data_IF_925046746697
#
_entry.id   IF_925046746697
#
_cell.length_a   1.000
_cell.length_b   1.000
_cell.length_c   1.000
_cell.angle_alpha   90.00
_cell.angle_beta   90.00
_cell.angle_gamma   90.00
#
_symmetry.space_group_name_H-M   'P 1'
#
loop_
_entity.id
_entity.type
_entity.pdbx_description
1 polymer ?
#
# COMPACT_ATOMS: atom_id res chain seq x y z
N UNK A 1 -0.88 12.90 -38.40
CA UNK A 1 -0.28 11.29 -38.17
C UNK A 1 -0.35 11.32 -36.68
N UNK A 2 -1.25 10.74 -36.01
CA UNK A 2 -1.23 10.79 -34.29
C UNK A 2 -1.09 9.65 -34.14
N UNK A 3 0.26 8.62 -33.37
CA UNK A 3 0.15 7.51 -33.05
C UNK A 3 -0.15 7.68 -31.82
N UNK A 4 -1.50 6.84 -31.66
CA UNK A 4 -2.01 5.82 -30.46
C UNK A 4 -0.84 4.81 -29.55
N UNK A 5 -0.31 5.64 -28.65
CA UNK A 5 0.79 4.60 -28.11
C UNK A 5 -0.10 3.58 -27.56
N UNK A 6 -0.17 2.15 -27.63
CA UNK A 6 -1.09 1.08 -27.27
C UNK A 6 -0.17 0.67 -25.49
N UNK A 7 -0.58 0.88 -24.59
CA UNK A 7 -0.13 0.63 -23.87
C UNK A 7 -0.67 -1.27 -23.15
N UNK A 8 0.56 -2.03 -23.41
CA UNK A 8 0.06 -3.11 -23.66
C UNK A 8 0.52 -3.71 -22.15
N UNK A 9 -0.44 -4.10 -21.50
CA UNK A 9 -0.72 -4.20 -20.20
C UNK A 9 0.03 -5.74 -20.25
N UNK A 10 1.24 -6.34 -20.15
CA UNK A 10 1.47 -7.69 -20.15
C UNK A 10 0.76 -8.43 -18.28
N UNK A 11 0.14 -9.20 -18.34
CA UNK A 11 -0.52 -9.88 -17.38
C UNK A 11 0.52 -10.74 -17.36
N UNK A 12 1.91 -11.21 -16.44
CA UNK A 12 2.66 -12.02 -15.76
C UNK A 12 1.93 -12.34 -14.88
N UNK A 13 1.59 -13.72 -15.04
CA UNK A 13 1.28 -15.00 -13.94
C UNK A 13 2.31 -15.33 -12.91
N UNK A 14 1.98 -14.39 -11.88
CA UNK A 14 3.07 -14.88 -10.88
C UNK A 14 3.06 -16.22 -9.94
N UNK A 15 3.87 -17.22 -10.49
CA UNK A 15 3.74 -18.06 -9.74
C UNK A 15 5.17 -17.75 -8.46
N UNK A 16 4.19 -17.62 -7.65
CA UNK A 16 4.91 -17.20 -5.84
C UNK A 16 5.66 -18.29 -5.34
N UNK A 17 6.82 -18.27 -5.45
CA UNK A 17 7.26 -19.42 -4.48
C UNK A 17 7.24 -19.41 -3.16
N UNK A 18 7.04 -20.36 -2.71
CA UNK A 18 5.97 -20.49 -1.34
C UNK A 18 7.68 -20.04 -0.03
N UNK A 19 7.90 -18.99 0.00
CA UNK A 19 8.29 -18.57 0.57
C UNK A 19 8.01 -17.98 1.72
N UNK A 20 8.92 -19.17 2.80
CA UNK A 20 8.27 -19.10 4.91
C UNK A 20 8.26 -17.71 4.63
N UNK A 21 7.18 -16.91 5.40
CA UNK A 21 7.18 -15.91 5.97
C UNK A 21 7.22 -16.13 7.69
N UNK A 22 8.14 -16.31 7.92
CA UNK A 22 8.47 -16.57 9.40
C UNK A 22 8.55 -15.13 9.98
N UNK A 23 9.23 -14.26 9.26
CA UNK A 23 9.67 -12.83 9.73
C UNK A 23 8.59 -11.65 9.43
N UNK A 24 8.17 -11.64 11.00
CA UNK A 24 6.58 -10.25 10.97
C UNK A 24 7.71 -9.18 10.28
N UNK A 25 6.56 -7.99 10.13
CA UNK A 25 7.08 -6.66 10.42
C UNK A 25 8.48 -6.35 10.97
N UNK A 26 9.58 -5.31 10.49
CA UNK A 26 11.16 -5.06 10.88
C UNK A 26 11.02 -3.54 11.68
N UNK A 27 11.78 -3.51 12.50
CA UNK A 27 11.88 -2.27 12.65
C UNK A 27 11.99 -0.90 11.75
N UNK A 28 12.56 -1.02 10.58
CA UNK A 28 11.92 -0.36 9.42
C UNK A 28 10.58 -0.48 8.99
N UNK A 29 9.75 -1.25 8.77
CA UNK A 29 8.31 -1.34 8.56
C UNK A 29 7.98 -0.36 9.23
N UNK A 30 7.60 -1.02 10.69
CA UNK A 30 7.09 -0.27 11.90
C UNK A 30 7.35 1.37 11.75
N UNK A 31 8.84 1.80 11.43
CA UNK A 31 9.05 3.42 11.66
C UNK A 31 7.97 4.02 9.85
N UNK A 32 8.62 3.71 8.81
CA UNK A 32 7.91 3.56 7.68
C UNK A 32 5.99 3.41 7.86
N UNK A 33 5.25 2.86 8.53
CA UNK A 33 4.56 2.61 8.92
C UNK A 33 3.84 3.72 9.78
N UNK A 34 4.77 4.34 10.56
CA UNK A 34 4.27 5.36 11.64
C UNK A 34 4.44 6.63 10.28
N UNK A 35 5.26 6.54 9.98
CA UNK A 35 5.31 8.02 8.65
C UNK A 35 4.38 7.84 7.92
N UNK A 36 3.72 6.89 7.14
CA UNK A 36 2.74 6.77 6.36
C UNK A 36 1.22 6.83 7.21
N UNK A 37 1.22 6.65 8.19
CA UNK A 37 -0.15 6.79 9.55
C UNK A 37 -0.24 8.46 9.87
N UNK A 38 0.82 8.93 9.85
CA UNK A 38 1.03 10.25 9.91
C UNK A 38 0.39 11.01 9.15
N UNK A 39 0.85 10.47 7.74
CA UNK A 39 0.59 11.27 6.25
C UNK A 39 -0.68 11.05 5.90
N UNK A 40 -1.60 9.98 5.89
CA UNK A 40 -2.65 9.39 6.36
C UNK A 40 -3.26 10.73 6.84
N UNK A 41 -3.20 10.39 8.73
CA UNK A 41 -3.71 11.05 9.61
C UNK A 41 -4.35 12.80 8.78
N UNK A 42 -2.80 13.47 8.16
CA UNK A 42 -2.91 14.91 7.60
C UNK A 42 -3.79 14.74 6.47
N UNK A 43 -3.93 13.84 5.45
CA UNK A 43 -4.91 13.77 4.39
C UNK A 43 -6.05 13.76 4.43
N UNK A 44 -6.44 12.81 5.50
CA UNK A 44 -8.28 12.77 5.43
C UNK A 44 -8.45 13.15 6.81
N UNK A 45 -7.75 14.12 7.82
CA UNK A 45 -8.09 14.64 9.08
C UNK A 45 -8.34 13.93 10.04
N UNK A 46 -7.85 14.63 11.51
CA UNK A 46 -8.02 13.23 12.89
C UNK A 46 -9.85 13.02 13.01
N UNK A 47 -10.30 13.26 12.80
CA UNK A 47 -11.49 12.29 13.00
C UNK A 47 -12.02 11.43 11.84
N UNK A 48 -11.48 11.64 10.83
CA UNK A 48 -12.13 10.55 9.77
C UNK A 48 -10.86 9.54 9.69
N UNK A 49 -9.75 9.56 10.21
CA UNK A 49 -8.87 9.06 11.02
C UNK A 49 -9.03 7.93 11.90
N UNK A 50 -9.39 8.63 13.11
CA UNK A 50 -9.90 7.65 14.48
C UNK A 50 -10.99 7.24 13.67
N UNK A 51 -12.12 7.49 12.91
CA UNK A 51 -13.05 6.28 12.63
C UNK A 51 -12.34 5.06 11.50
N UNK A 52 -11.47 5.29 10.83
CA UNK A 52 -10.85 4.34 9.97
C UNK A 52 -10.20 3.66 11.44
N UNK A 53 -9.32 3.81 11.84
CA UNK A 53 -8.15 3.09 12.37
C UNK A 53 -8.96 2.90 13.80
N UNK A 54 -9.90 3.72 14.22
CA UNK A 54 -10.12 3.71 15.72
C UNK A 54 -11.26 2.22 16.18
N UNK A 55 -11.43 2.05 17.43
CA UNK A 55 -12.23 1.02 17.74
C UNK A 55 -13.30 1.96 18.64
N UNK A 56 -14.88 1.41 18.72
CA UNK A 56 -15.93 2.31 19.62
C UNK A 56 -15.21 1.53 21.57
N UNK A 57 -14.50 0.61 21.27
CA UNK A 57 -13.88 -0.19 22.72
C UNK A 57 -13.04 0.79 23.33
N UNK A 58 -12.09 1.52 22.45
CA UNK A 58 -10.76 2.33 23.37
C UNK A 58 -11.30 4.30 22.85
N UNK A 59 -12.74 4.11 22.48
CA UNK A 59 -13.18 5.55 22.48
C UNK A 59 -12.30 6.32 21.51
N UNK A 60 -11.94 5.31 20.50
CA UNK A 60 -10.90 5.55 19.10
C UNK A 60 -9.87 6.44 19.77
N UNK A 61 -8.74 6.28 21.15
CA UNK A 61 -7.71 6.90 21.11
C UNK A 61 -6.29 6.54 20.80
N UNK A 62 -6.61 4.51 20.44
CA UNK A 62 -5.75 3.86 19.78
C UNK A 62 -5.57 3.70 18.26
N UNK A 63 -6.25 4.81 17.78
CA UNK A 63 -6.32 4.95 16.11
C UNK A 63 -4.96 4.58 15.99
N UNK A 64 -3.75 5.86 16.14
CA UNK A 64 -2.52 5.68 15.27
C UNK A 64 -1.73 4.37 15.86
N UNK A 65 -1.93 3.98 17.15
CA UNK A 65 -1.10 2.57 16.79
C UNK A 65 -1.70 1.53 16.31
N UNK A 66 -3.00 1.09 16.35
CA UNK A 66 -3.55 0.17 15.38
C UNK A 66 -3.05 0.44 13.55
N UNK A 67 -3.04 1.72 13.89
CA UNK A 67 -2.70 1.97 11.95
C UNK A 67 -0.77 2.08 11.90
N UNK A 68 -0.59 2.55 12.96
CA UNK A 68 1.03 1.58 12.61
C UNK A 68 0.92 0.24 12.41
N UNK A 69 -0.05 -0.71 13.35
CA UNK A 69 0.49 -2.30 13.19
C UNK A 69 0.28 -3.16 11.83
N UNK A 70 -1.09 -2.27 11.51
CA UNK A 70 -1.68 -2.68 10.22
C UNK A 70 -0.80 -2.30 9.17
N UNK A 71 -0.22 -0.39 9.19
CA UNK A 71 0.58 -0.58 8.11
C UNK A 71 2.04 -1.18 8.03
N UNK A 72 2.53 -1.81 9.37
CA UNK A 72 3.51 -2.50 9.52
C UNK A 72 3.86 -3.66 8.51
N UNK A 73 2.37 -4.44 8.21
CA UNK A 73 2.39 -5.57 7.67
C UNK A 73 1.98 -5.04 6.15
N UNK A 74 1.78 -4.02 5.76
CA UNK A 74 1.57 -3.51 4.38
C UNK A 74 2.73 -3.27 3.98
N UNK A 75 3.54 -2.50 5.09
CA UNK A 75 5.40 -2.11 4.14
C UNK A 75 5.94 -3.12 4.34
N UNK A 76 5.65 -4.36 5.10
CA UNK A 76 6.52 -5.82 5.25
C UNK A 76 6.14 -6.42 3.60
N UNK A 77 4.91 -6.16 3.70
CA UNK A 77 4.48 -6.52 1.96
C UNK A 77 5.43 -5.86 0.86
N UNK A 78 4.92 -4.89 0.99
CA UNK A 78 5.69 -3.86 -0.07
C UNK A 78 6.91 -3.83 -0.16
N UNK A 79 7.95 -4.37 0.82
CA UNK A 79 9.51 -4.65 0.88
C UNK A 79 9.86 -5.95 0.34
N UNK A 80 9.05 -6.61 0.43
CA UNK A 80 8.73 -8.65 -0.20
C UNK A 80 8.66 -8.35 -1.40
N UNK A 81 7.66 -7.96 -1.99
CA UNK A 81 7.18 -7.84 -3.21
C UNK A 81 8.21 -6.83 -4.50
N UNK A 82 8.38 -5.82 -3.60
CA UNK A 82 10.21 -4.89 -4.00
C UNK A 82 11.06 -5.76 -4.48
N UNK A 83 11.51 -6.07 -2.81
CA UNK A 83 12.94 -7.30 -3.68
C UNK A 83 12.46 -8.27 -4.58
N UNK A 84 11.96 -9.12 -4.78
CA UNK A 84 10.86 -9.58 -5.72
C UNK A 84 11.10 -9.22 -6.84
N UNK A 85 10.24 -8.01 -7.49
CA UNK A 85 10.07 -6.91 -8.68
C UNK A 85 12.08 -6.67 -8.51
N UNK A 86 12.57 -5.74 -8.21
CA UNK A 86 13.59 -5.67 -8.10
C UNK A 86 15.26 -7.10 -9.21
N UNK A 87 14.53 -8.03 -8.03
CA UNK A 87 15.56 -9.32 -8.75
C UNK A 87 15.32 -9.65 -9.98
N UNK A 88 14.07 -9.78 -10.39
CA UNK A 88 13.76 -9.76 -11.50
C UNK A 88 14.36 -9.25 -12.73
N UNK A 89 13.49 -7.86 -12.28
CA UNK A 89 14.39 -6.75 -13.36
C UNK A 89 16.01 -6.71 -13.37
N UNK A 90 16.58 -6.99 -12.32
CA UNK A 90 18.21 -7.11 -12.02
C UNK A 90 18.72 -8.73 -12.94
N UNK A 91 18.14 -9.43 -13.15
CA UNK A 91 18.16 -10.61 -14.11
C UNK A 91 17.40 -10.65 -16.00
N UNK A 92 16.66 -9.44 -15.94
CA UNK A 92 16.37 -9.44 -17.01
C UNK A 92 17.08 -9.05 -18.24
N UNK A 93 17.71 -9.91 -19.15
CA UNK A 93 18.42 -9.20 -20.12
C UNK A 93 17.96 -8.37 -21.19
N UNK A 94 16.88 -8.29 -21.26
CA UNK A 94 15.93 -7.20 -22.16
C UNK A 94 15.60 -5.89 -20.90
N UNK A 95 16.50 -6.08 -19.96
CA UNK A 95 15.98 -4.48 -18.89
C UNK A 95 16.28 -3.26 -19.84
N UNK A 96 17.34 -3.36 -20.74
CA UNK A 96 17.81 -1.87 -20.99
C UNK A 96 16.59 -1.30 -22.19
N UNK A 97 16.38 -2.25 -22.81
CA UNK A 97 15.02 -2.04 -24.19
C UNK A 97 13.78 -1.39 -23.43
N UNK A 98 13.47 -1.48 -22.36
CA UNK A 98 13.01 -0.65 -21.63
C UNK A 98 12.82 0.81 -20.70
N UNK A 99 14.50 1.04 -20.92
CA UNK A 99 14.98 2.13 -19.35
C UNK A 99 15.87 2.95 -20.51
N UNK A 100 15.57 3.24 -21.71
CA UNK A 100 16.51 4.59 -22.65
C UNK A 100 17.86 3.99 -22.53
N UNK A 101 18.10 2.41 -22.48
CA UNK A 101 19.80 1.65 -23.39
C UNK A 101 20.68 1.76 -21.63
N UNK A 102 19.74 1.89 -20.96
CA UNK A 102 20.70 2.16 -19.34
C UNK A 102 20.73 0.53 -19.03
N UNK A 103 22.00 -0.07 -18.49
CA UNK A 103 21.76 -1.11 -17.20
C UNK A 103 20.83 -1.02 -16.02
N UNK A 104 20.66 -2.03 -15.63
CA UNK A 104 20.18 -2.06 -14.13
C UNK A 104 20.85 -1.15 -12.94
N UNK A 105 22.26 -1.17 -13.05
CA UNK A 105 22.99 -0.33 -12.48
C UNK A 105 23.04 1.03 -12.67
N UNK A 106 23.00 1.57 -14.23
CA UNK A 106 22.97 2.59 -14.44
C UNK A 106 21.50 3.29 -14.16
N UNK A 107 20.02 2.75 -14.50
CA UNK A 107 18.85 3.03 -13.99
C UNK A 107 18.61 3.32 -12.66
N UNK A 108 19.72 2.44 -11.60
CA UNK A 108 18.96 2.72 -10.04
C UNK A 108 19.79 3.11 -9.75
N UNK A 109 21.11 3.05 -9.72
CA UNK A 109 22.45 2.98 -9.21
C UNK A 109 23.11 4.25 -8.88
N UNK A 110 23.93 4.76 -7.79
CA UNK A 110 24.50 6.35 -7.77
C UNK A 110 26.23 6.23 -8.15
N UNK A 111 27.05 7.42 -8.65
CA UNK A 111 28.19 7.15 -8.45
C UNK A 111 28.63 6.34 -9.49
N UNK A 112 29.85 5.88 -9.83
CA UNK A 112 31.12 5.33 -10.73
C UNK A 112 30.40 4.02 -9.83
N UNK A 113 30.27 3.08 -11.06
CA UNK A 113 29.76 1.58 -10.94
C UNK A 113 28.47 1.06 -10.45
N UNK A 114 27.61 2.42 -10.85
CA UNK A 114 25.80 2.02 -10.25
C UNK A 114 25.94 1.44 -8.88
N UNK A 115 26.71 1.86 -8.41
CA UNK A 115 26.68 1.71 -6.57
C UNK A 115 25.16 1.85 -5.92
N UNK A 116 24.65 0.85 -5.05
CA UNK A 116 23.21 0.92 -4.48
C UNK A 116 22.39 0.68 -5.35
N UNK A 117 22.50 0.11 -6.21
CA UNK A 117 21.03 0.23 -7.60
C UNK A 117 20.17 -1.18 -6.94
N UNK A 118 20.60 -2.03 -6.57
CA UNK A 118 19.39 -2.98 -5.96
C UNK A 118 19.07 -2.27 -4.60
N UNK A 119 19.73 -1.80 -3.64
CA UNK A 119 18.41 -0.97 -2.74
C UNK A 119 17.80 0.13 -3.11
N UNK A 120 18.20 0.64 -4.23
CA UNK A 120 17.91 1.91 -4.65
C UNK A 120 16.16 1.55 -5.38
N UNK A 121 16.27 0.23 -6.20
CA UNK A 121 15.65 -0.10 -7.07
C UNK A 121 14.56 -0.23 -5.96
N UNK A 122 14.44 -1.26 -4.92
CA UNK A 122 13.51 -1.28 -3.35
C UNK A 122 12.73 -0.50 -2.68
N UNK A 123 14.06 0.79 -2.21
CA UNK A 123 13.73 1.29 -2.20
C UNK A 123 12.36 3.04 -2.86
N UNK A 124 12.97 2.95 -4.75
CA UNK A 124 11.81 3.32 -5.11
C UNK A 124 10.54 2.59 -4.72
N UNK A 125 10.67 1.09 -5.44
CA UNK A 125 8.79 0.45 -5.51
C UNK A 125 8.39 0.37 -4.25
N UNK A 126 9.04 0.51 -3.21
CA UNK A 126 8.23 0.55 -1.33
C UNK A 126 7.53 1.84 -1.23
N UNK A 127 8.03 3.36 -2.00
CA UNK A 127 7.64 4.57 -1.99
C UNK A 127 6.98 4.12 -2.77
N UNK A 128 6.82 4.03 -4.06
CA UNK A 128 5.52 3.68 -4.94
C UNK A 128 4.47 3.39 -4.64
N UNK A 129 4.62 2.02 -3.96
CA UNK A 129 3.71 1.07 -3.38
C UNK A 129 2.93 2.01 -2.56
N UNK A 130 4.10 2.49 -1.48
CA UNK A 130 3.17 3.18 -0.31
C UNK A 130 2.21 4.31 -0.65
N UNK A 131 2.52 5.18 -1.55
CA UNK A 131 2.33 6.23 -1.83
C UNK A 131 0.54 5.76 -2.27
N UNK A 132 0.48 4.98 -3.27
CA UNK A 132 -0.67 4.37 -4.24
C UNK A 132 -1.18 3.70 -2.70
N UNK A 133 -1.00 2.78 -2.04
CA UNK A 133 -1.78 2.22 -0.82
C UNK A 133 -2.83 3.20 0.06
N UNK A 134 -1.48 4.66 -0.14
CA UNK A 134 -1.96 5.61 0.54
C UNK A 134 -3.14 6.00 0.12
N UNK A 135 -2.69 6.28 -1.36
CA UNK A 135 -3.78 7.45 -1.78
C UNK A 135 -5.25 6.30 -2.13
N UNK A 136 -4.92 5.22 -2.25
CA UNK A 136 -6.51 3.96 -1.89
C UNK A 136 -6.89 4.36 -0.85
N UNK A 137 -6.35 4.11 0.29
CA UNK A 137 -6.78 4.86 1.95
C UNK A 137 -7.50 5.71 1.68
N UNK A 138 -6.84 6.67 1.45
CA UNK A 138 -8.02 8.12 1.51
C UNK A 138 -9.30 8.04 0.33
N UNK A 139 -9.04 7.43 -0.52
CA UNK A 139 -10.36 7.77 -1.24
C UNK A 139 -11.10 6.42 -0.58
N UNK A 140 -11.04 5.06 -0.60
CA UNK A 140 -11.55 4.35 0.28
C UNK A 140 -12.28 5.18 1.49
N UNK A 141 -11.38 5.61 2.43
CA UNK A 141 -12.05 6.65 3.49
C UNK A 141 -13.33 7.45 3.58
N UNK A 142 -13.07 8.09 2.22
CA UNK A 142 -14.00 9.36 1.80
C UNK A 142 -15.49 8.68 1.25
N UNK A 143 -15.15 7.80 0.36
CA UNK A 143 -15.70 6.81 -0.06
C UNK A 143 -16.99 6.22 1.31
N UNK A 144 -16.32 5.44 1.69
CA UNK A 144 -16.83 5.33 2.98
C UNK A 144 -17.60 6.06 3.61
N UNK A 145 -17.25 7.04 4.04
CA UNK A 145 -18.23 8.18 4.67
C UNK A 145 -19.57 8.53 4.05
N UNK A 146 -19.17 8.52 2.72
CA UNK A 146 -20.23 9.23 1.95
C UNK A 146 -21.48 8.17 2.15
N UNK A 147 -21.08 7.00 1.61
CA UNK A 147 -21.81 5.37 1.74
C UNK A 147 -22.35 5.42 3.12
N UNK A 148 -22.08 5.50 4.50
CA UNK A 148 -22.54 5.96 5.73
C UNK A 148 -23.20 6.89 5.97
N UNK A 149 -23.49 7.79 5.57
CA UNK A 149 -23.93 9.01 4.91
C UNK A 149 -25.47 8.63 4.51
N UNK A 150 -25.43 8.16 3.35
CA UNK A 150 -25.99 7.92 2.20
C UNK A 150 -27.03 6.92 2.68
N UNK A 151 -26.66 5.96 3.18
CA UNK A 151 -27.50 4.81 3.83
C UNK A 151 -28.20 4.41 5.01
N UNK A 152 -27.39 5.37 6.18
CA UNK A 152 -27.36 5.89 7.23
C UNK A 152 -27.01 4.59 8.17
N UNK A 153 -26.63 4.45 9.31
CA UNK A 153 -25.50 3.95 10.34
C UNK A 153 -25.80 2.61 10.65
N UNK A 154 -27.43 2.20 10.55
CA UNK A 154 -27.59 0.83 10.77
C UNK A 154 -27.07 0.20 10.15
N UNK A 155 -27.74 0.59 8.33
CA UNK A 155 -27.74 -0.34 7.37
C UNK A 155 -26.10 -0.45 6.97
N UNK A 156 -25.12 0.74 7.18
CA UNK A 156 -24.04 0.57 7.00
C UNK A 156 -23.00 -0.61 8.18
N UNK A 157 -23.84 -0.53 9.59
CA UNK A 157 -23.27 -1.53 10.11
C UNK A 157 -23.42 -3.05 9.94
N UNK A 158 -25.10 -3.76 9.30
CA UNK A 158 -25.44 -4.37 8.64
C UNK A 158 -24.80 -4.70 7.54
N UNK A 159 -24.08 -3.91 6.62
CA UNK A 159 -22.98 -4.42 5.42
C UNK A 159 -21.74 -4.55 5.43
N UNK A 160 -21.16 -3.77 6.79
CA UNK A 160 -19.70 -3.85 6.92
C UNK A 160 -19.13 -4.42 8.46
N UNK A 161 -20.20 -4.97 9.03
CA UNK A 161 -20.09 -5.64 10.42
C UNK A 161 -20.61 -6.83 10.79
N UNK A 162 -19.54 -7.85 10.30
CA UNK A 162 -19.66 -8.65 10.07
C UNK A 162 -20.03 -9.95 11.78
N UNK A 163 -20.03 -8.84 12.74
CA UNK A 163 -20.21 -10.14 13.81
C UNK A 163 -21.07 -9.08 15.06
N UNK A 164 -21.15 -9.87 16.52
CA UNK A 164 -21.89 -9.13 17.23
C UNK A 164 -21.41 -7.92 17.98
N UNK A 165 -20.16 -7.52 17.99
CA UNK A 165 -19.63 -5.96 17.88
C UNK A 165 -19.98 -4.54 17.51
N UNK A 166 -19.85 -5.42 15.66
CA UNK A 166 -20.60 -3.83 14.97
C UNK A 166 -19.07 -2.64 15.36
N UNK A 167 -18.01 -2.75 15.84
CA UNK A 167 -17.46 -1.87 16.54
C UNK A 167 -16.65 -1.39 15.73
N UNK A 168 -16.25 -1.73 14.52
CA UNK A 168 -15.26 -1.51 13.44
C UNK A 168 -15.70 -1.16 11.72
N UNK A 169 -17.25 -1.36 11.81
CA UNK A 169 -17.51 -1.43 10.51
C UNK A 169 -17.11 -0.47 9.83
N UNK A 170 -16.72 0.74 9.84
CA UNK A 170 -15.77 1.45 9.10
C UNK A 170 -14.37 1.25 8.88
N UNK A 171 -13.52 1.01 9.54
CA UNK A 171 -12.41 0.39 9.09
C UNK A 171 -12.56 -1.09 8.09
N UNK A 172 -13.25 -2.08 8.14
CA UNK A 172 -13.59 -2.71 7.22
C UNK A 172 -14.30 -2.49 6.11
N UNK A 173 -15.24 -1.16 5.84
CA UNK A 173 -15.38 -0.58 4.67
C UNK A 173 -14.11 -0.26 3.76
N UNK A 174 -13.34 0.28 4.53
CA UNK A 174 -12.01 1.27 3.82
C UNK A 174 -10.99 0.15 3.91
N UNK A 175 -10.95 -0.64 4.36
CA UNK A 175 -10.14 -2.33 4.09
C UNK A 175 -10.41 -3.23 2.82
N UNK A 176 -11.90 -2.80 2.80
CA UNK A 176 -12.48 -3.93 1.77
C UNK A 176 -11.91 -2.90 0.31
N UNK A 177 -12.67 -2.04 0.36
CA UNK A 177 -12.12 -0.56 -0.88
C UNK A 177 -10.97 -0.58 -1.34
N UNK A 178 -9.94 -0.18 -0.11
CA UNK A 178 -9.13 0.39 -0.58
C UNK A 178 -8.23 -1.59 -0.97
N UNK A 179 -8.51 -2.45 -1.49
CA UNK A 179 -7.88 -3.61 -1.99
C UNK A 179 -8.74 -3.58 -3.21
N UNK A 180 -9.53 -2.74 -3.60
CA UNK A 180 -10.41 -3.08 -4.68
C UNK A 180 -9.16 -2.17 -5.69
N UNK A 181 -9.20 -2.59 -6.96
CA UNK A 181 -8.44 -1.79 -8.12
C UNK A 181 -9.45 -0.32 -7.80
N UNK A 182 -8.42 0.63 -8.18
CA UNK A 182 -9.00 2.35 -8.46
C UNK A 182 -9.75 2.02 -10.11
N UNK A 183 -11.33 1.75 -9.97
CA UNK A 183 -11.88 2.07 -11.20
C UNK A 183 -11.86 3.24 -12.19
#
# INVERSE_FOLDING_TARGET
>A
MKSRIAIVALLAALVVPAASFADGPTGQDRANAARACSALRTSMGADLFRQTYGTAASNRRNAFGRCVSQWARTEQQNRLSARSACQAEQNDPNFAASHDGKSFAEFYGNGPKGANAFARCVSSKVKAARAEAQTNTVNAARQCKAERKTMGVAEFRAKYGKNATDRNAFGKCVSALAKAPSN
#
